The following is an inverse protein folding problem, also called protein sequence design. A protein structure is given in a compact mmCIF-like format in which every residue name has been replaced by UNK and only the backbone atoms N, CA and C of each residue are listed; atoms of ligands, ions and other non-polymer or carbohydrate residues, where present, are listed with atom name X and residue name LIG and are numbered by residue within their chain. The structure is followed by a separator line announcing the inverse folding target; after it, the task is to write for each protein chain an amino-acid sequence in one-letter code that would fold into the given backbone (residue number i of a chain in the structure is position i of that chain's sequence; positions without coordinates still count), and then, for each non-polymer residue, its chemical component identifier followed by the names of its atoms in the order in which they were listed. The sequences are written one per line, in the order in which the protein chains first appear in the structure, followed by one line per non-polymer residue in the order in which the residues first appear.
data_IF_506668113182
#
_entry.id   IF_506668113182
#
_cell.length_a   1.000
_cell.length_b   1.000
_cell.length_c   1.000
_cell.angle_alpha   90.00
_cell.angle_beta   90.00
_cell.angle_gamma   90.00
#
_symmetry.space_group_name_H-M   'P 1'
#
loop_
_entity.id
_entity.type
_entity.pdbx_description
1 polymer ?
#
# COMPACT_ATOMS: atom_id res chain seq x y z
N UNK A 1 1.99 -9.67 13.91
CA UNK A 1 1.30 -8.72 14.42
C UNK A 1 -0.18 -8.20 13.67
N UNK A 2 -1.05 -8.40 14.28
CA UNK A 2 -2.27 -7.49 13.85
C UNK A 2 -2.04 -6.02 13.63
N UNK A 3 -1.98 -5.83 12.32
CA UNK A 3 -2.19 -4.16 12.51
C UNK A 3 -3.10 -3.55 12.92
N UNK A 4 -3.39 -2.56 13.52
CA UNK A 4 -4.19 -1.28 14.09
C UNK A 4 -4.86 -0.99 13.29
N UNK A 5 -6.49 -1.20 12.61
CA UNK A 5 -6.98 0.38 11.92
C UNK A 5 -6.89 1.08 11.63
N UNK A 6 -6.00 1.97 10.68
CA UNK A 6 -6.04 3.07 10.42
C UNK A 6 -7.03 4.06 10.57
N UNK A 7 -7.27 5.15 10.43
CA UNK A 7 -8.66 5.88 10.74
C UNK A 7 -9.30 5.97 9.38
N UNK A 8 -10.74 5.31 9.82
CA UNK A 8 -11.80 5.07 8.61
C UNK A 8 -12.21 6.43 8.60
N UNK A 9 -12.14 6.82 7.41
CA UNK A 9 -13.14 7.86 6.31
C UNK A 9 -14.63 7.37 5.55
N UNK A 10 -14.62 6.20 5.88
CA UNK A 10 -15.95 5.47 5.34
C UNK A 10 -16.96 5.15 6.43
N UNK A 11 -18.05 5.10 6.32
CA UNK A 11 -18.89 4.71 6.99
C UNK A 11 -18.86 3.74 7.35
N UNK A 12 -19.76 2.79 7.86
CA UNK A 12 -19.93 1.45 8.28
C UNK A 12 -21.17 1.00 6.97
N UNK A 13 -22.22 1.79 6.50
CA UNK A 13 -22.68 1.95 5.73
C UNK A 13 -22.25 1.57 3.95
N UNK A 14 -21.21 2.40 4.01
CA UNK A 14 -20.38 2.73 2.44
C UNK A 14 -19.62 1.25 2.72
N UNK A 15 -19.08 0.87 3.67
CA UNK A 15 -18.35 -0.12 3.68
C UNK A 15 -19.18 -1.81 3.03
N UNK A 16 -20.38 -1.58 3.58
CA UNK A 16 -21.16 -2.77 3.56
C UNK A 16 -22.04 -2.61 2.22
N UNK A 17 -21.80 -1.51 2.16
CA UNK A 17 -22.30 -1.70 0.38
C UNK A 17 -21.65 -2.34 -0.48
N UNK A 18 -20.04 -1.44 -0.59
CA UNK A 18 -19.05 -2.05 -1.59
C UNK A 18 -18.84 -4.07 -1.25
N UNK A 19 -19.34 -4.29 -0.05
CA UNK A 19 -18.97 -5.65 0.28
C UNK A 19 -20.16 -6.71 -0.64
N UNK A 20 -21.47 -5.53 -0.76
CA UNK A 20 -22.72 -5.93 -1.23
C UNK A 20 -22.32 -6.15 -2.76
N UNK A 21 -21.54 -5.30 -3.62
CA UNK A 21 -20.91 -5.19 -4.62
C UNK A 21 -19.84 -5.62 -5.12
N UNK A 22 -19.64 -6.95 -4.52
CA UNK A 22 -18.58 -7.90 -4.15
C UNK A 22 -16.92 -7.65 -4.43
N UNK A 23 -16.88 -6.87 -3.01
CA UNK A 23 -15.40 -5.81 -2.96
C UNK A 23 -15.41 -6.55 -2.08
N UNK A 24 -13.76 -7.40 -1.83
CA UNK A 24 -13.28 -7.97 -1.15
C UNK A 24 -12.14 -6.90 -0.38
N UNK A 25 -11.81 -7.66 0.81
CA UNK A 25 -11.37 -6.54 1.80
C UNK A 25 -9.83 -5.91 1.67
N UNK A 26 -9.07 -6.05 0.65
CA UNK A 26 -8.09 -5.09 0.11
C UNK A 26 -9.08 -3.84 -0.47
N UNK A 27 -10.06 -4.15 -1.83
CA UNK A 27 -10.50 -3.60 -2.28
C UNK A 27 -11.26 -2.50 -1.11
N UNK A 28 -11.78 -3.09 -0.17
CA UNK A 28 -12.16 -1.70 0.89
C UNK A 28 -10.97 -1.06 1.61
N UNK A 29 -9.62 -1.45 1.22
CA UNK A 29 -8.91 -0.79 1.97
C UNK A 29 -8.15 0.34 1.00
N UNK A 30 -8.69 -0.07 0.32
CA UNK A 30 -7.96 0.86 -1.20
C UNK A 30 -9.26 2.10 -1.50
N UNK A 31 -10.39 1.44 -0.73
CA UNK A 31 -11.52 2.74 -1.06
C UNK A 31 -11.63 3.45 0.10
N UNK A 32 -11.15 2.98 1.30
CA UNK A 32 -10.71 3.84 2.77
C UNK A 32 -9.50 4.80 2.55
N UNK A 33 -8.38 4.20 1.34
CA UNK A 33 -7.13 5.12 1.09
C UNK A 33 -7.48 6.21 -0.06
N UNK A 34 -8.74 6.01 -1.11
CA UNK A 34 -9.03 6.94 -1.35
C UNK A 34 -9.77 8.04 -1.02
N UNK A 35 -11.04 7.55 0.59
CA UNK A 35 -11.68 8.36 1.14
C UNK A 35 -11.03 9.30 1.84
N UNK A 36 -9.82 9.19 2.32
CA UNK A 36 -8.28 9.73 3.15
C UNK A 36 -7.98 10.57 1.90
N UNK A 37 -7.66 10.59 0.77
CA UNK A 37 -7.04 11.58 -0.27
C UNK A 37 -8.16 12.22 -0.57
N UNK A 38 -9.26 11.87 -0.12
CA UNK A 38 -11.04 12.99 -0.38
C UNK A 38 -10.92 14.03 1.04
N UNK A 39 -10.61 13.71 2.04
CA UNK A 39 -10.52 14.21 2.97
C UNK A 39 -8.80 15.06 3.19
N UNK A 40 -8.06 15.31 2.24
CA UNK A 40 -6.71 15.82 1.82
C UNK A 40 -5.86 15.63 3.22
N UNK A 41 -6.15 13.85 3.61
CA UNK A 41 -5.61 13.08 4.97
C UNK A 41 -4.38 12.49 4.30
N UNK A 42 -3.67 13.08 4.00
CA UNK A 42 -1.94 12.03 3.05
C UNK A 42 -1.65 11.03 3.87
N UNK A 43 -1.60 11.53 5.61
CA UNK A 43 -0.88 10.34 6.38
C UNK A 43 -1.77 9.07 6.10
N UNK A 44 -3.44 9.08 6.09
CA UNK A 44 -4.07 8.07 6.80
C UNK A 44 -4.01 7.43 5.21
N UNK A 45 -4.48 8.04 4.21
CA UNK A 45 -4.36 7.21 2.83
C UNK A 45 -2.78 6.21 2.47
N UNK A 46 -1.69 6.61 2.89
CA UNK A 46 -0.36 5.55 3.17
C UNK A 46 -0.19 4.09 3.86
N UNK A 47 -1.55 4.30 5.40
CA UNK A 47 -1.46 3.79 6.37
C UNK A 47 -2.71 2.50 5.61
N UNK A 48 -3.80 3.12 4.94
CA UNK A 48 -4.46 2.03 4.50
C UNK A 48 -4.19 1.25 3.20
N UNK A 49 -2.93 2.18 2.47
CA UNK A 49 -2.47 1.68 1.22
C UNK A 49 -1.10 0.06 1.65
N UNK A 50 -0.71 0.70 3.14
CA UNK A 50 0.30 -0.57 3.75
C UNK A 50 -0.31 -1.99 4.38
N UNK A 51 -1.20 -1.40 4.22
CA UNK A 51 -2.78 -2.77 4.76
C UNK A 51 -2.97 -3.62 3.37
N UNK A 52 -2.42 -3.18 2.20
CA UNK A 52 -3.12 -4.08 0.75
C UNK A 52 -1.33 -5.09 0.48
N UNK A 53 -1.92 -5.99 0.14
CA UNK A 53 -0.58 -6.60 -0.64
C UNK A 53 -0.20 -5.92 -2.08
N UNK A 54 0.27 -5.12 -2.05
CA UNK A 54 0.84 -4.34 -3.31
C UNK A 54 1.18 -5.16 -4.23
N UNK A 55 1.53 -4.95 -5.43
CA UNK A 55 2.56 -5.53 -6.82
C UNK A 55 3.93 -4.79 -6.43
N UNK A 56 4.72 -6.07 -7.19
CA UNK A 56 6.28 -5.41 -6.96
C UNK A 56 6.34 -4.12 -7.64
N UNK A 57 5.94 -3.73 -9.04
CA UNK A 57 6.24 -2.53 -9.09
C UNK A 57 5.89 -1.16 -9.03
N UNK A 58 4.58 -1.96 -7.77
CA UNK A 58 3.76 -0.54 -6.70
C UNK A 58 4.86 -0.17 -6.11
N UNK A 59 5.30 -0.98 -5.37
CA UNK A 59 6.94 -1.14 -4.36
C UNK A 59 7.98 -0.38 -4.66
N UNK A 60 8.04 -0.48 -5.53
CA UNK A 60 9.15 -0.19 -6.32
C UNK A 60 8.85 1.45 -6.75
N UNK A 61 8.10 1.73 -7.42
CA UNK A 61 7.40 3.16 -7.37
C UNK A 61 7.25 3.67 -6.00
N UNK A 62 6.77 3.13 -5.10
CA UNK A 62 7.03 4.10 -3.78
C UNK A 62 8.63 4.02 -3.45
N UNK A 63 9.21 2.91 -3.48
CA UNK A 63 10.75 3.02 -3.34
C UNK A 63 11.35 4.18 -3.64
N UNK A 64 11.09 4.81 -5.10
CA UNK A 64 11.61 5.84 -6.07
C UNK A 64 11.25 7.11 -5.31
N UNK A 65 10.13 7.44 -5.05
CA UNK A 65 9.17 8.26 -4.67
C UNK A 65 9.88 8.60 -3.09
N UNK A 66 9.83 7.52 -2.57
CA UNK A 66 10.09 8.34 -0.59
C UNK A 66 10.98 6.82 0.13
N UNK A 67 11.65 6.78 -0.90
CA UNK A 67 13.24 5.76 -0.07
C UNK A 67 12.28 4.63 0.46
N UNK A 68 13.55 3.91 0.71
CA UNK A 68 12.99 2.04 1.23
C UNK A 68 12.63 2.39 2.60
N UNK A 69 13.46 3.37 3.57
CA UNK A 69 12.92 3.39 4.68
C UNK A 69 11.45 3.65 4.92
N UNK A 70 10.67 4.67 4.45
CA UNK A 70 9.37 4.79 4.48
C UNK A 70 8.95 3.48 4.17
N UNK A 71 9.08 2.99 3.71
CA UNK A 71 8.27 1.59 3.21
C UNK A 71 8.18 0.39 4.62
N UNK A 72 9.75 0.55 4.89
CA UNK A 72 9.98 0.00 6.33
C UNK A 72 8.90 0.70 7.34
N UNK A 73 9.17 2.31 7.90
CA UNK A 73 8.66 2.70 8.64
C UNK A 73 6.99 2.45 8.67
N UNK A 74 6.21 2.51 7.78
CA UNK A 74 5.15 2.31 6.85
C UNK A 74 4.26 0.67 7.22
N UNK A 75 5.35 0.07 7.11
CA UNK A 75 5.28 -1.36 7.58
C UNK A 75 4.75 -2.33 6.01
N UNK A 76 5.22 -1.73 4.94
CA UNK A 76 4.22 -2.35 3.91
C UNK A 76 4.79 -3.92 3.49
N UNK A 77 3.91 -4.78 3.38
CA UNK A 77 4.55 -6.03 2.70
C UNK A 77 5.26 -5.98 1.60
N UNK A 78 6.59 -6.81 1.84
CA UNK A 78 7.46 -7.01 0.69
C UNK A 78 7.55 -8.01 0.14
N UNK A 79 6.84 -9.08 0.32
CA UNK A 79 6.49 -10.16 -0.05
C UNK A 79 6.35 -10.45 -1.54
N UNK A 80 6.02 -9.22 -2.45
CA UNK A 80 5.51 -9.50 -3.41
C UNK A 80 7.11 -9.06 -4.41
N UNK A 81 8.18 -8.33 -3.85
CA UNK A 81 8.59 -7.53 -4.34
C UNK A 81 10.15 -7.67 -3.99
N UNK A 82 10.17 -8.80 -2.58
CA UNK A 82 11.29 -9.78 -2.40
C UNK A 82 11.48 -10.83 -3.18
N UNK A 83 10.13 -11.40 -3.80
CA UNK A 83 10.10 -12.65 -5.10
C UNK A 83 10.46 -12.43 -5.83
N UNK A 84 10.25 -11.13 -6.91
CA UNK A 84 10.48 -10.37 -7.83
C UNK A 84 11.78 -9.83 -8.07
N UNK A 85 12.65 -9.34 -7.35
CA UNK A 85 13.54 -8.27 -7.17
C UNK A 85 14.49 -8.74 -6.14
N UNK A 86 14.33 -9.75 -5.36
CA UNK A 86 15.13 -10.23 -4.33
C UNK A 86 14.90 -9.38 -3.35
N UNK A 87 15.42 -10.37 -1.92
CA UNK A 87 14.88 -9.86 -0.55
C UNK A 87 15.98 -8.50 -0.05
N UNK A 88 16.45 -8.04 -0.75
CA UNK A 88 17.62 -7.03 -0.63
C UNK A 88 17.05 -5.63 -1.90
N UNK A 89 16.13 -5.82 -2.24
CA UNK A 89 15.85 -5.11 -3.21
C UNK A 89 15.35 -3.41 -2.92
N UNK A 90 15.30 -3.47 -1.05
CA UNK A 90 15.08 -2.38 -0.37
C UNK A 90 16.66 -1.29 -0.45
N UNK A 91 17.36 -2.46 -0.01
CA UNK A 91 19.09 -1.62 -0.02
C UNK A 91 19.73 -1.38 -1.31
N UNK A 92 19.41 -2.01 -2.29
CA UNK A 92 19.82 -2.07 -3.69
C UNK A 92 19.31 -1.51 -4.82
N UNK A 93 19.84 -0.94 -5.83
CA UNK A 93 19.50 -0.16 -7.23
C UNK A 93 18.38 -1.62 -8.15
N UNK A 94 16.96 -1.47 -7.99
CA UNK A 94 16.80 -2.80 -8.90
C UNK A 94 16.66 -2.03 -10.62
N UNK A 95 17.21 -3.03 -11.89
CA UNK A 95 17.56 -2.68 -13.05
C UNK A 95 16.32 -3.48 -14.08
N UNK A 96 15.31 -2.53 -14.47
CA UNK A 96 14.28 -3.45 -14.84
C UNK A 96 14.33 -2.91 -16.37
N UNK A 97 14.91 -3.90 -17.44
CA UNK A 97 15.03 -3.28 -19.37
C UNK A 97 15.54 -1.73 -19.11
N UNK A 98 16.59 -1.96 -18.83
CA UNK A 98 18.02 -1.16 -18.40
C UNK A 98 17.69 0.56 -17.81
N UNK A 99 16.70 0.44 -17.47
CA UNK A 99 16.14 1.47 -16.16
C UNK A 99 16.33 1.16 -14.87
N UNK A 100 17.13 2.20 -14.06
CA UNK A 100 17.70 1.91 -12.75
C UNK A 100 16.78 2.48 -11.66
N UNK A 101 15.99 1.90 -10.63
CA UNK A 101 15.15 2.29 -9.47
C UNK A 101 15.56 1.77 -7.81
#
# INVERSE_FOLDING_TARGET
MKKKLPKSYMTDAEREELRAQGADQELIYLAESDAAAAANDGQTVWEWLAMVELPAYGLLGIKKRRGAQFIRDMGFSTKNADEEYGPDWLDKGVTIGGHHF
#
